data_IF_989551005772
#
_entry.id   IF_989551005772
#
_cell.length_a   1.000
_cell.length_b   1.000
_cell.length_c   1.000
_cell.angle_alpha   90.00
_cell.angle_beta   90.00
_cell.angle_gamma   90.00
#
_symmetry.space_group_name_H-M   'P 1'
#
loop_
_entity.id
_entity.type
_entity.pdbx_description
1 polymer ?
#
# COMPACT_ATOMS: atom_id res chain seq x y z
N UNK A 1 -3.90 27.16 4.38
CA UNK A 1 -4.59 26.05 3.10
C UNK A 1 -2.72 26.04 2.38
N UNK A 2 -1.86 26.59 2.56
CA UNK A 2 -0.69 26.21 2.25
C UNK A 2 0.03 24.88 2.31
N UNK A 3 -0.27 24.39 3.05
CA UNK A 3 0.28 22.76 3.78
C UNK A 3 -0.71 21.85 2.96
N UNK A 4 -2.01 22.22 2.99
CA UNK A 4 -3.11 20.89 3.17
C UNK A 4 -2.83 20.60 1.68
N UNK A 5 -2.30 20.70 1.19
CA UNK A 5 -1.86 19.92 -0.19
C UNK A 5 -0.62 19.38 -0.44
N UNK A 6 0.45 20.17 0.55
CA UNK A 6 1.45 19.04 1.02
C UNK A 6 1.14 17.83 1.13
N UNK A 7 0.31 18.20 2.61
CA UNK A 7 -0.12 16.96 3.49
C UNK A 7 -0.78 15.71 2.47
N UNK A 8 -1.85 16.29 1.85
CA UNK A 8 -2.68 15.59 1.20
C UNK A 8 -2.36 14.70 0.06
N UNK A 9 -0.99 15.28 -0.78
CA UNK A 9 0.22 14.42 -1.67
C UNK A 9 0.70 13.85 -0.69
N UNK A 10 1.78 13.47 0.20
CA UNK A 10 2.59 13.28 0.99
C UNK A 10 2.27 12.05 1.81
N UNK A 11 1.02 12.09 2.43
CA UNK A 11 0.49 10.68 3.11
C UNK A 11 0.38 10.11 2.57
N UNK A 12 -0.25 9.64 1.38
CA UNK A 12 -0.35 8.39 0.42
C UNK A 12 0.58 7.90 0.14
N UNK A 13 1.72 8.49 -0.43
CA UNK A 13 2.99 8.34 -0.63
C UNK A 13 3.58 7.46 0.80
N UNK A 14 4.07 8.77 1.82
CA UNK A 14 4.65 7.72 2.96
C UNK A 14 3.91 6.56 3.14
N UNK A 15 2.60 6.63 3.32
CA UNK A 15 1.88 5.96 3.86
C UNK A 15 2.10 4.55 2.94
N UNK A 16 2.53 4.02 1.50
CA UNK A 16 2.74 3.89 0.35
C UNK A 16 4.13 3.13 0.80
N UNK A 17 4.89 4.00 0.85
CA UNK A 17 6.79 4.03 1.22
C UNK A 17 7.00 2.92 2.62
N UNK A 18 6.25 3.70 3.72
CA UNK A 18 6.54 2.97 4.96
C UNK A 18 5.76 1.09 4.96
N UNK A 19 4.55 1.22 4.16
CA UNK A 19 4.15 -0.61 3.83
C UNK A 19 4.87 -0.78 2.87
N UNK A 20 6.07 -0.96 1.90
CA UNK A 20 7.17 -1.16 1.18
C UNK A 20 8.17 -1.26 2.13
N UNK A 21 8.62 -0.58 2.81
CA UNK A 21 9.87 -1.05 3.54
C UNK A 21 9.47 -2.30 5.04
N UNK A 22 8.30 -2.11 5.68
CA UNK A 22 7.70 -2.84 6.69
C UNK A 22 7.68 -4.72 5.51
N UNK A 23 7.41 -4.67 4.71
CA UNK A 23 6.76 -5.99 3.86
C UNK A 23 8.05 -6.51 3.60
N UNK A 24 9.26 -5.55 3.01
CA UNK A 24 10.50 -5.95 2.47
C UNK A 24 11.40 -6.15 3.61
N UNK A 25 11.36 -5.46 4.88
CA UNK A 25 12.06 -5.54 6.00
C UNK A 25 11.27 -7.52 7.07
N UNK A 26 10.34 -7.48 7.30
CA UNK A 26 9.39 -7.99 7.50
C UNK A 26 10.02 -9.43 6.60
N UNK A 27 10.40 -9.44 5.38
CA UNK A 27 10.63 -10.36 4.53
C UNK A 27 11.98 -10.74 5.15
N UNK A 28 12.72 -9.91 5.04
CA UNK A 28 14.30 -10.66 4.86
C UNK A 28 14.41 -10.64 6.37
N UNK A 29 14.06 -9.99 7.32
CA UNK A 29 14.27 -10.39 8.85
C UNK A 29 13.97 -12.05 9.02
N UNK A 30 12.82 -12.19 8.23
CA UNK A 30 11.67 -13.42 8.39
C UNK A 30 12.27 -14.72 7.74
N UNK A 31 13.31 -14.46 6.68
CA UNK A 31 13.90 -15.33 6.03
C UNK A 31 15.29 -15.56 6.99
N UNK A 32 15.87 -14.64 7.18
CA UNK A 32 17.22 -14.64 8.54
C UNK A 32 16.87 -15.64 9.98
N UNK A 33 15.47 -15.17 10.38
CA UNK A 33 14.91 -16.10 11.30
C UNK A 33 14.54 -17.45 11.10
N UNK A 34 14.53 -17.63 9.91
CA UNK A 34 14.13 -19.33 9.68
C UNK A 34 12.34 -18.83 9.55
N UNK A 35 11.33 -18.05 9.81
CA UNK A 35 10.32 -17.98 9.90
C UNK A 35 9.47 -18.97 8.35
N UNK A 36 10.51 -18.92 7.39
CA UNK A 36 9.86 -20.47 6.28
C UNK A 36 9.46 -21.79 6.80
N UNK A 37 10.58 -21.94 7.88
CA UNK A 37 10.71 -23.23 7.98
C UNK A 37 9.41 -23.71 8.93
N UNK A 38 8.81 -22.39 9.48
CA UNK A 38 7.54 -22.77 10.38
C UNK A 38 6.35 -22.74 9.87
N UNK A 39 5.38 -24.05 9.81
CA UNK A 39 4.01 -23.98 8.92
C UNK A 39 3.10 -23.86 9.83
N UNK A 40 2.36 -23.10 9.49
CA UNK A 40 0.93 -23.03 9.99
C UNK A 40 -0.05 -23.48 8.89
N UNK A 41 -0.25 -24.72 9.41
CA UNK A 41 -0.82 -25.41 7.98
C UNK A 41 -0.60 -25.58 6.70
N UNK A 42 -1.12 -25.21 5.70
CA UNK A 42 -0.69 -24.96 4.49
C UNK A 42 0.49 -23.58 3.65
N UNK A 43 0.66 -22.99 4.81
CA UNK A 43 1.28 -21.77 4.93
C UNK A 43 2.72 -21.61 5.58
N UNK A 44 3.43 -20.82 5.57
CA UNK A 44 4.54 -20.57 6.50
C UNK A 44 4.02 -19.50 7.23
N UNK A 45 4.97 -19.22 8.65
CA UNK A 45 4.74 -18.03 9.13
C UNK A 45 4.83 -16.58 9.05
N UNK A 46 6.15 -17.20 8.04
CA UNK A 46 6.52 -15.16 7.18
C UNK A 46 5.12 -15.19 5.96
N UNK A 47 4.68 -16.18 5.19
CA UNK A 47 3.84 -15.91 4.65
C UNK A 47 3.20 -15.56 5.22
N UNK A 48 1.78 -15.88 6.12
CA UNK A 48 0.80 -14.97 6.48
C UNK A 48 1.01 -14.12 7.17
N UNK A 49 2.30 -13.48 7.62
CA UNK A 49 2.52 -11.99 8.32
C UNK A 49 2.56 -11.41 6.83
N UNK A 50 3.59 -11.72 5.89
CA UNK A 50 3.17 -10.82 4.55
C UNK A 50 2.08 -10.72 3.89
N UNK A 51 0.95 -11.71 3.80
CA UNK A 51 -0.44 -11.60 3.38
C UNK A 51 -0.76 -10.27 4.14
N UNK A 52 -1.02 -10.30 6.09
CA UNK A 52 -1.63 -9.60 6.47
C UNK A 52 -0.96 -8.05 6.62
N UNK A 53 -0.01 -8.17 5.90
CA UNK A 53 0.94 -6.77 6.07
C UNK A 53 0.27 -6.11 4.85
N UNK A 54 0.12 -7.04 3.71
CA UNK A 54 -0.07 -6.42 2.36
C UNK A 54 -2.04 -6.00 2.57
N UNK A 55 -2.58 -7.23 2.98
CA UNK A 55 -3.83 -6.30 3.46
C UNK A 55 -4.00 -5.30 3.95
N UNK A 56 -3.51 -4.81 5.61
CA UNK A 56 -3.29 -3.69 5.85
C UNK A 56 -2.76 -2.60 5.32
N UNK A 57 -1.72 -3.04 4.33
CA UNK A 57 -1.06 -1.92 3.49
C UNK A 57 -2.21 -1.32 2.58
N UNK A 58 -2.63 -2.39 1.81
CA UNK A 58 -4.03 -2.09 0.51
C UNK A 58 -4.96 -1.47 1.14
N UNK A 59 -5.26 -1.70 2.30
CA UNK A 59 -6.47 -1.25 3.00
C UNK A 59 -6.28 0.31 3.14
N UNK A 60 -5.10 0.53 3.89
CA UNK A 60 -4.37 2.06 4.23
C UNK A 60 -4.56 3.21 2.97
N UNK A 61 -4.09 2.20 1.84
CA UNK A 61 -3.90 3.25 0.46
C UNK A 61 -5.16 2.97 -0.10
N UNK A 62 -6.18 2.26 0.14
CA UNK A 62 -7.52 2.06 -0.45
C UNK A 62 -8.28 3.19 0.48
N UNK A 63 -8.89 3.24 1.55
CA UNK A 63 -8.87 4.38 2.12
C UNK A 63 -8.38 6.00 2.42
N UNK A 64 -7.20 6.07 2.38
CA UNK A 64 -6.50 7.21 2.08
C UNK A 64 -7.25 7.63 0.24
N UNK A 65 -7.23 6.84 -0.89
CA UNK A 65 -7.82 7.09 -1.95
C UNK A 65 -9.17 7.61 -1.59
N UNK A 66 -10.47 7.03 -0.84
CA UNK A 66 -11.56 7.02 -0.76
C UNK A 66 -12.08 8.60 -0.05
N UNK A 67 -10.81 8.89 1.18
CA UNK A 67 -11.23 9.84 1.49
C UNK A 67 -10.40 10.67 0.65
N UNK A 68 -9.53 11.18 -0.22
CA UNK A 68 -9.31 12.31 -0.91
C UNK A 68 -10.37 12.33 -1.90
N UNK A 69 -10.97 11.50 -2.76
CA UNK A 69 -11.96 11.40 -3.42
C UNK A 69 -13.40 11.93 -2.58
N UNK A 70 -13.87 11.94 -1.45
CA UNK A 70 -14.34 11.91 -0.41
C UNK A 70 -14.78 13.57 -0.34
N UNK A 71 -13.42 13.94 0.18
CA UNK A 71 -12.94 15.43 0.66
C UNK A 71 -13.48 16.61 -0.65
N UNK A 72 -13.03 15.59 -1.84
CA UNK A 72 -13.02 16.55 -2.99
C UNK A 72 -14.61 16.67 -3.79
N UNK A 73 -15.45 15.90 -3.25
CA UNK A 73 -17.11 16.12 -3.84
C UNK A 73 -17.73 17.20 -2.85
N UNK A 74 -16.95 17.43 -1.95
CA UNK A 74 -17.67 18.58 -1.01
C UNK A 74 -16.85 20.33 -1.48
N UNK A 75 -15.76 19.95 -1.87
CA UNK A 75 -15.18 21.35 -1.97
C UNK A 75 -15.52 21.27 -4.19
N UNK A 76 -16.32 22.56 -3.85
CA UNK A 76 -16.78 23.27 -5.31
C UNK A 76 -15.64 23.80 -6.03
N UNK A 77 -14.54 24.03 -5.41
CA UNK A 77 -13.59 25.09 -6.08
C UNK A 77 -12.61 24.24 -6.83
N UNK A 78 -12.44 22.95 -7.09
CA UNK A 78 -11.41 22.07 -7.63
C UNK A 78 -11.73 21.78 -9.22
N UNK A 79 -10.61 22.01 -10.16
CA UNK A 79 -10.82 21.91 -11.38
C UNK A 79 -10.73 20.89 -11.68
N UNK A 80 -11.67 20.66 -12.70
CA UNK A 80 -11.95 19.26 -14.09
C UNK A 80 -10.82 18.50 -14.01
N UNK A 81 -9.86 19.36 -14.56
CA UNK A 81 -8.27 19.09 -15.13
C UNK A 81 -7.68 18.03 -13.95
N UNK A 82 -7.99 18.90 -12.68
CA UNK A 82 -7.03 18.22 -10.85
C UNK A 82 -8.21 17.22 -10.73
N UNK A 83 -8.88 16.49 -11.02
CA UNK A 83 -9.66 15.22 -10.99
C UNK A 83 -9.51 14.41 -11.73
N UNK A 84 -9.38 14.51 -12.71
CA UNK A 84 -8.84 13.12 -13.84
C UNK A 84 -7.18 12.95 -13.68
N UNK A 85 -6.33 13.89 -13.08
CA UNK A 85 -5.10 13.73 -12.77
C UNK A 85 -5.10 12.70 -11.39
N UNK A 86 -5.67 12.92 -10.19
CA UNK A 86 -6.01 12.59 -9.10
C UNK A 86 -6.52 11.12 -9.49
N UNK A 87 -7.55 10.61 -10.21
CA UNK A 87 -8.15 9.43 -10.34
C UNK A 87 -7.28 8.57 -11.14
N UNK A 88 -6.36 8.98 -12.43
CA UNK A 88 -5.05 8.37 -13.16
C UNK A 88 -4.09 8.06 -11.98
N UNK A 89 -3.92 8.78 -11.14
CA UNK A 89 -2.43 8.80 -10.19
C UNK A 89 -3.14 7.28 -9.24
N UNK A 90 -4.34 7.46 -8.92
CA UNK A 90 -4.72 6.63 -7.76
C UNK A 90 -4.95 5.43 -8.17
N UNK A 91 -5.30 5.35 -9.23
CA UNK A 91 -5.32 3.74 -10.39
C UNK A 91 -4.19 3.40 -10.45
N UNK A 92 -2.97 4.08 -10.52
CA UNK A 92 -1.95 3.92 -10.83
C UNK A 92 -0.76 3.53 -9.70
N UNK A 93 -1.39 3.81 -8.49
CA UNK A 93 -1.12 3.66 -7.05
C UNK A 93 -1.74 1.93 -7.22
N UNK A 94 -2.67 2.06 -6.93
CA UNK A 94 -3.09 0.75 -6.75
C UNK A 94 -2.95 -0.23 -7.60
N UNK A 95 -2.36 0.17 -9.21
CA UNK A 95 -1.75 -1.07 -9.89
C UNK A 95 0.36 -1.42 -9.47
N UNK A 96 0.62 -0.07 -8.98
CA UNK A 96 2.22 -0.44 -8.87
C UNK A 96 2.05 -1.16 -7.21
N UNK A 97 0.81 -1.22 -6.49
CA UNK A 97 0.90 -1.46 -5.07
C UNK A 97 0.68 -3.13 -6.07
N UNK A 98 -0.09 -3.43 -6.92
CA UNK A 98 -0.87 -5.14 -7.02
C UNK A 98 0.28 -5.68 -7.54
N UNK A 99 1.19 -5.00 -8.62
CA UNK A 99 1.98 -5.08 -9.35
C UNK A 99 3.85 -5.81 -8.40
N UNK A 100 3.82 -4.70 -7.48
CA UNK A 100 5.04 -4.71 -6.62
C UNK A 100 4.97 -6.34 -5.58
N UNK A 101 3.73 -5.99 -4.96
CA UNK A 101 3.78 -7.19 -4.35
C UNK A 101 2.82 -8.17 -4.44
N UNK A 102 3.00 -8.56 -5.78
CA UNK A 102 2.32 -10.10 -6.34
C UNK A 102 3.34 -11.04 -6.05
N UNK A 103 4.46 -11.04 -5.72
CA UNK A 103 5.76 -11.48 -5.73
C UNK A 103 5.16 -12.58 -4.38
N UNK A 104 4.52 -11.71 -3.59
CA UNK A 104 4.55 -12.19 -2.32
C UNK A 104 3.15 -13.90 -2.33
N UNK A 105 2.98 -13.93 -3.33
CA UNK A 105 1.82 -14.98 -3.60
C UNK A 105 2.24 -16.03 -4.50
N UNK A 106 3.36 -15.78 -5.11
CA UNK A 106 3.97 -16.54 -6.23
C UNK A 106 5.47 -17.05 -6.09
N UNK A 107 6.54 -16.32 -5.19
CA UNK A 107 7.35 -16.24 -5.71
C UNK A 107 8.05 -17.26 -4.00
N UNK A 108 9.00 -18.10 -4.63
CA UNK A 108 10.07 -18.36 -3.09
C UNK A 108 10.26 -17.23 -2.24
N UNK A 109 10.04 -17.13 -0.85
CA UNK A 109 9.98 -16.02 -0.70
C UNK A 109 11.61 -15.47 0.24
N UNK A 110 12.31 -16.75 0.34
CA UNK A 110 13.66 -17.12 0.57
C UNK A 110 14.07 -18.12 -0.93
#
# INVERSE_FOLDING_TARGET
MRYMLAIALLLPFTGWSLGFLLLYGVQATGCSLGWQHIAIGPVSVLRAVLILLFAVTTIIVATAIFVALSAEKTSSSMSRSMLTVTRYTAGAALFSTAYVFSGILWLELC
#
